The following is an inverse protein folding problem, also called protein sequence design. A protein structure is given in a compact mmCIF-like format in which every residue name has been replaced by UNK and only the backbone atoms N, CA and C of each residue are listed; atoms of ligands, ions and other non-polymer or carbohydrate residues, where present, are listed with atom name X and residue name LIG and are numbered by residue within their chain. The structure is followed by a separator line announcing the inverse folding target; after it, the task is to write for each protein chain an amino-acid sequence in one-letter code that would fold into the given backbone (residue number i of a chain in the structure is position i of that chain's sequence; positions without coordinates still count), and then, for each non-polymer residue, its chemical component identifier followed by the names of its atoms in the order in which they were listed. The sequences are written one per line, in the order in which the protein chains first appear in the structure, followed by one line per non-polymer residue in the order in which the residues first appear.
data_IF_161916992302
#
_entry.id   IF_161916992302
#
_cell.length_a   1.000
_cell.length_b   1.000
_cell.length_c   1.000
_cell.angle_alpha   90.00
_cell.angle_beta   90.00
_cell.angle_gamma   90.00
#
_symmetry.space_group_name_H-M   'P 1'
#
loop_
_entity.id
_entity.type
_entity.pdbx_description
1 polymer ?
#
# COMPACT_ATOMS: atom_id res chain seq x y z
N UNK A 1 0.52 -5.54 5.49
CA UNK A 1 -0.51 -4.50 5.34
C UNK A 1 -0.15 -3.28 5.89
N UNK A 2 -1.09 -2.30 5.45
CA UNK A 2 -0.54 -0.57 5.47
C UNK A 2 -1.74 0.11 6.23
N UNK A 3 -1.51 1.38 6.33
CA UNK A 3 -2.37 2.00 6.95
C UNK A 3 -1.95 3.34 6.80
N UNK A 4 -2.42 4.79 6.78
CA UNK A 4 -2.20 5.89 7.01
C UNK A 4 -3.15 6.72 7.63
N UNK A 5 -3.03 7.13 8.86
CA UNK A 5 -3.73 8.16 9.78
C UNK A 5 -3.61 9.23 9.71
N UNK A 6 -4.59 9.94 9.26
CA UNK A 6 -4.35 11.89 8.87
C UNK A 6 -5.31 12.52 10.12
N UNK A 7 -5.19 13.54 10.44
CA UNK A 7 -5.40 14.23 11.70
C UNK A 7 -5.32 15.87 11.07
N UNK A 8 -6.73 16.23 11.23
CA UNK A 8 -6.81 17.53 10.24
C UNK A 8 -8.33 18.47 10.72
N UNK A 9 -8.76 19.46 9.96
CA UNK A 9 -10.15 19.96 9.97
C UNK A 9 -11.30 18.56 9.25
N UNK A 10 -12.37 18.99 9.70
CA UNK A 10 -13.28 18.28 8.94
C UNK A 10 -13.69 18.63 7.69
N UNK A 11 -13.46 19.60 7.02
CA UNK A 11 -13.16 20.03 5.63
C UNK A 11 -12.18 19.67 4.65
N UNK A 12 -10.82 19.77 5.42
CA UNK A 12 -9.45 19.20 5.10
C UNK A 12 -9.49 17.86 4.51
N UNK A 13 -9.97 16.51 5.71
CA UNK A 13 -10.43 15.30 5.21
C UNK A 13 -11.47 15.14 4.82
N UNK A 14 -12.56 15.60 4.55
CA UNK A 14 -13.67 15.53 3.37
C UNK A 14 -12.87 16.03 2.11
N UNK A 15 -11.88 16.37 1.85
CA UNK A 15 -11.53 17.35 0.79
C UNK A 15 -10.45 15.72 0.35
N UNK A 16 -9.42 15.40 1.25
CA UNK A 16 -8.57 14.68 1.14
C UNK A 16 -9.87 12.92 0.88
N UNK A 17 -10.56 12.52 1.30
CA UNK A 17 -11.32 11.33 0.75
C UNK A 17 -12.18 11.63 -0.40
N UNK A 18 -12.61 13.06 -0.60
CA UNK A 18 -12.92 12.87 -2.24
C UNK A 18 -12.07 12.99 -3.27
N UNK A 19 -10.90 13.30 -3.23
CA UNK A 19 -9.60 13.01 -4.02
C UNK A 19 -9.28 11.63 -3.95
N UNK A 20 -9.61 10.85 -2.92
CA UNK A 20 -8.93 9.57 -3.13
C UNK A 20 -9.71 8.95 -3.48
N UNK A 21 -11.61 9.42 -3.71
CA UNK A 21 -12.17 8.24 -4.12
C UNK A 21 -12.91 8.53 -5.40
N UNK A 22 -12.21 9.76 -5.74
CA UNK A 22 -12.65 10.48 -6.87
C UNK A 22 -12.24 9.32 -8.32
N UNK A 23 -13.20 9.12 -9.06
CA UNK A 23 -13.54 8.59 -10.85
C UNK A 23 -12.25 9.53 -11.19
N UNK A 24 -11.04 9.12 -11.57
CA UNK A 24 -10.28 9.58 -12.67
C UNK A 24 -10.20 9.02 -13.91
N UNK A 25 -9.31 9.51 -14.68
CA UNK A 25 -8.82 8.89 -16.31
C UNK A 25 -9.33 7.63 -16.11
N UNK A 26 -7.98 6.84 -15.58
CA UNK A 26 -7.37 5.52 -15.69
C UNK A 26 -8.62 4.75 -14.98
N UNK A 27 -9.31 4.81 -13.79
CA UNK A 27 -10.79 4.20 -13.00
C UNK A 27 -11.48 4.05 -14.22
N UNK A 28 -11.85 5.43 -14.87
CA UNK A 28 -12.96 5.63 -16.28
C UNK A 28 -12.24 4.16 -17.09
N UNK A 29 -11.46 4.27 -17.87
CA UNK A 29 -10.52 3.51 -18.75
C UNK A 29 -10.77 2.41 -17.92
N UNK A 30 -10.46 1.90 -17.06
CA UNK A 30 -10.61 0.47 -16.10
C UNK A 30 -11.95 0.09 -16.40
N UNK A 31 -12.69 0.58 -15.95
CA UNK A 31 -14.36 0.06 -15.44
C UNK A 31 -14.80 0.14 -17.28
N UNK A 32 -14.67 1.28 -18.18
CA UNK A 32 -15.44 1.01 -19.49
C UNK A 32 -14.55 -0.25 -20.42
N UNK A 33 -13.54 -1.36 -19.85
CA UNK A 33 -12.98 -2.07 -20.31
C UNK A 33 -13.47 -3.51 -19.61
N UNK A 34 -14.16 -3.26 -18.56
CA UNK A 34 -14.70 -4.26 -17.86
C UNK A 34 -13.43 -5.05 -17.02
N UNK A 35 -12.43 -4.59 -16.58
CA UNK A 35 -11.39 -4.68 -16.06
C UNK A 35 -11.38 -4.49 -14.49
N UNK A 36 -11.89 -4.05 -13.83
CA UNK A 36 -12.06 -3.94 -12.62
C UNK A 36 -13.24 -3.16 -12.05
N UNK A 37 -13.84 -3.08 -11.19
CA UNK A 37 -15.07 -2.49 -10.34
C UNK A 37 -14.69 -1.95 -9.00
N UNK A 38 -14.24 -0.21 -9.59
CA UNK A 38 -13.87 0.81 -9.19
C UNK A 38 -14.88 1.26 -8.56
N UNK A 39 -15.55 0.73 -7.97
CA UNK A 39 -17.11 1.88 -7.50
C UNK A 39 -16.55 2.67 -6.75
N UNK A 40 -16.78 3.81 -6.46
CA UNK A 40 -17.08 5.28 -5.46
C UNK A 40 -17.56 4.86 -4.85
N UNK A 41 -19.00 3.95 -4.57
CA UNK A 41 -19.35 3.52 -3.56
C UNK A 41 -19.26 2.84 -2.34
N UNK A 42 -17.73 2.00 -2.29
CA UNK A 42 -17.19 1.20 -1.72
C UNK A 42 -16.11 1.94 -0.69
N UNK A 43 -15.72 3.15 -0.29
CA UNK A 43 -15.04 3.92 -0.08
C UNK A 43 -13.58 2.77 -0.54
N UNK A 44 -13.24 3.17 -1.49
CA UNK A 44 -12.20 1.84 -1.95
C UNK A 44 -11.04 2.90 -2.55
N UNK A 45 -9.75 3.01 -2.35
CA UNK A 45 -9.38 3.68 -3.07
C UNK A 45 -8.19 3.38 -4.18
N UNK A 46 -7.96 3.95 -5.07
CA UNK A 46 -6.61 3.52 -6.10
C UNK A 46 -5.38 4.56 -5.81
N UNK A 47 -4.23 3.91 -6.06
CA UNK A 47 -2.65 4.59 -6.36
C UNK A 47 -2.89 5.15 -7.30
N UNK A 48 -3.66 5.11 -8.24
CA UNK A 48 -3.85 5.93 -9.51
C UNK A 48 -4.81 7.34 -9.10
N UNK A 49 -5.38 7.74 -8.06
CA UNK A 49 -5.30 8.91 -7.23
C UNK A 49 -4.74 9.68 -6.48
N UNK A 50 -3.49 9.08 -6.44
CA UNK A 50 -2.09 9.78 -5.82
C UNK A 50 -1.27 9.80 -6.75
N UNK A 51 -0.62 8.40 -7.37
CA UNK A 51 0.49 8.45 -8.73
C UNK A 51 -0.18 7.58 -9.44
N UNK A 52 -0.70 8.87 -10.72
CA UNK A 52 -1.46 8.12 -11.86
C UNK A 52 -0.27 7.22 -13.21
N UNK A 53 -0.67 6.18 -13.36
CA UNK A 53 0.61 5.60 -14.29
C UNK A 53 0.09 6.62 -15.44
N UNK A 54 0.97 6.56 -16.51
CA UNK A 54 1.36 7.63 -18.06
C UNK A 54 0.01 6.54 -19.25
N UNK A 55 -0.39 7.18 -19.76
CA UNK A 55 -1.63 6.48 -20.49
C UNK A 55 -1.23 5.52 -21.21
N UNK A 56 0.49 5.60 -22.09
CA UNK A 56 0.92 4.56 -22.80
C UNK A 56 0.75 3.19 -22.27
N UNK A 57 0.71 3.32 -21.04
CA UNK A 57 1.17 1.89 -20.43
C UNK A 57 -0.59 1.23 -19.98
N UNK A 58 -1.68 2.14 -19.92
CA UNK A 58 -3.04 1.03 -19.54
C UNK A 58 -3.42 0.57 -20.23
N UNK A 59 -3.52 0.73 -21.15
CA UNK A 59 -3.47 -1.71 -22.31
C UNK A 59 -3.04 -1.95 -21.62
N UNK A 60 -1.68 -2.05 -21.44
CA UNK A 60 -0.89 -2.82 -20.83
C UNK A 60 -1.16 -3.96 -19.70
N UNK A 61 -1.98 -2.38 -18.67
CA UNK A 61 -2.19 -2.41 -17.34
C UNK A 61 -3.19 -3.47 -17.45
N UNK A 62 -4.20 -3.50 -18.36
CA UNK A 62 -5.17 -3.84 -17.94
C UNK A 62 -5.86 -5.47 -19.00
N UNK A 63 -4.39 -5.91 -19.76
CA UNK A 63 -4.68 -6.83 -20.42
C UNK A 63 -4.34 -7.63 -19.39
N UNK A 64 -5.58 -9.39 -19.81
CA UNK A 64 -5.36 -10.45 -19.10
C UNK A 64 -4.00 -10.98 -18.90
N UNK A 65 -3.49 -11.24 -17.68
CA UNK A 65 -2.04 -11.77 -17.41
C UNK A 65 -2.21 -12.88 -17.68
N UNK A 66 -2.66 -13.61 -19.00
CA UNK A 66 -2.77 -14.86 -19.39
C UNK A 66 -1.68 -15.07 -20.27
N UNK A 67 -0.84 -15.93 -20.10
CA UNK A 67 0.18 -16.25 -20.90
C UNK A 67 -0.23 -16.96 -22.29
N UNK A 68 -0.43 -15.63 -22.76
CA UNK A 68 -0.32 -15.21 -24.06
C UNK A 68 0.88 -16.46 -24.92
N UNK A 69 0.78 -17.82 -25.74
CA UNK A 69 1.41 -18.18 -26.47
C UNK A 69 1.65 -17.34 -27.84
N UNK A 70 0.88 -16.06 -27.87
CA UNK A 70 1.32 -15.28 -29.08
C UNK A 70 2.49 -14.63 -28.64
N UNK A 71 3.30 -15.08 -29.43
CA UNK A 71 4.77 -14.05 -29.80
C UNK A 71 5.05 -12.74 -30.02
N UNK A 72 3.66 -12.13 -30.35
CA UNK A 72 3.64 -10.38 -30.51
C UNK A 72 2.94 -9.93 -29.34
N UNK A 73 2.13 -10.80 -29.03
CA UNK A 73 1.65 -10.24 -27.26
C UNK A 73 3.09 -10.43 -25.96
N UNK A 74 3.92 -11.74 -26.35
CA UNK A 74 4.91 -12.08 -25.30
C UNK A 74 5.91 -10.66 -25.66
N UNK A 75 6.12 -10.18 -26.92
CA UNK A 75 6.95 -8.95 -27.20
C UNK A 75 6.67 -7.50 -26.71
N UNK A 76 5.39 -7.50 -26.78
CA UNK A 76 5.14 -6.38 -25.52
C UNK A 76 5.66 -6.42 -24.50
N UNK A 77 5.00 -7.65 -23.52
CA UNK A 77 5.65 -7.58 -22.60
C UNK A 77 7.15 -7.91 -22.07
N UNK A 78 7.68 -7.82 -22.84
CA UNK A 78 9.50 -7.59 -23.24
C UNK A 78 9.71 -6.10 -23.65
N UNK A 79 8.80 -4.92 -23.69
CA UNK A 79 9.68 -4.12 -23.79
C UNK A 79 9.99 -3.05 -22.85
N UNK A 80 11.13 -3.11 -22.06
CA UNK A 80 11.01 -2.35 -20.64
C UNK A 80 10.99 -1.12 -20.39
N UNK A 81 10.29 -0.41 -21.40
CA UNK A 81 10.12 0.81 -21.41
C UNK A 81 8.93 1.22 -21.05
N UNK A 82 7.83 0.13 -20.98
CA UNK A 82 6.72 0.61 -21.13
C UNK A 82 5.84 -0.45 -20.23
N UNK A 83 6.37 -1.18 -19.85
CA UNK A 83 6.01 -1.96 -18.63
C UNK A 83 4.85 -1.84 -17.64
N UNK A 84 4.05 -2.37 -17.42
CA UNK A 84 3.15 -1.56 -15.99
C UNK A 84 3.70 -2.30 -14.67
N UNK A 85 4.39 -3.11 -14.73
CA UNK A 85 5.13 -3.94 -13.69
C UNK A 85 6.38 -3.17 -13.27
N UNK A 86 7.08 -2.90 -13.83
CA UNK A 86 7.98 -1.88 -13.90
C UNK A 86 7.73 -0.48 -13.19
N UNK A 87 7.05 -0.05 -14.02
CA UNK A 87 6.57 1.04 -13.50
C UNK A 87 5.87 0.99 -12.38
N UNK A 88 4.83 0.02 -11.70
CA UNK A 88 4.35 0.34 -10.58
C UNK A 88 5.07 -0.31 -8.89
N UNK A 89 6.62 -1.11 -9.79
CA UNK A 89 7.35 -1.54 -8.65
C UNK A 89 8.38 0.13 -8.26
N UNK A 90 8.46 0.68 -9.40
CA UNK A 90 9.76 2.00 -9.40
C UNK A 90 8.67 3.15 -8.79
N UNK A 91 7.46 3.27 -9.39
CA UNK A 91 6.89 4.14 -8.64
C UNK A 91 6.02 4.49 -7.51
N UNK A 92 5.06 3.14 -7.74
CA UNK A 92 4.00 2.79 -6.44
C UNK A 92 5.07 1.70 -5.14
N UNK A 93 5.80 1.43 -5.57
CA UNK A 93 7.16 0.55 -4.30
C UNK A 93 6.52 -0.85 -4.82
N UNK A 94 5.56 -1.29 -5.26
CA UNK A 94 4.36 -2.51 -5.17
C UNK A 94 3.76 -3.24 -6.70
N UNK A 95 3.76 -4.04 -6.63
CA UNK A 95 3.12 -4.68 -7.89
C UNK A 95 1.97 -4.16 -8.56
N UNK A 96 1.01 -4.31 -7.50
CA UNK A 96 -1.13 -4.26 -7.37
C UNK A 96 -0.64 -2.68 -6.83
N UNK A 97 -1.94 -2.30 -7.19
CA UNK A 97 -3.02 -1.38 -6.76
C UNK A 97 -3.40 -1.87 -5.37
N UNK A 98 -4.11 -0.74 -4.94
CA UNK A 98 -4.48 -1.21 -3.38
C UNK A 98 -5.43 -2.41 -3.26
N UNK A 99 -4.96 -3.47 -2.63
CA UNK A 99 -5.90 -4.31 -2.82
C UNK A 99 -6.48 -4.29 -0.76
N UNK A 100 -7.60 -4.92 -0.73
CA UNK A 100 -8.58 -4.60 0.32
C UNK A 100 -8.42 -3.16 0.96
N UNK A 101 -8.67 -2.36 0.11
CA UNK A 101 -8.23 -0.91 0.54
C UNK A 101 -9.71 -0.36 1.09
N UNK A 102 -9.68 0.72 1.65
CA UNK A 102 -11.22 1.32 2.97
C UNK A 102 -10.45 2.53 3.37
N UNK A 103 -11.34 3.13 3.42
CA UNK A 103 -11.46 4.33 4.28
C UNK A 103 -12.13 4.57 5.75
N UNK A 104 -11.74 4.61 6.80
CA UNK A 104 -13.12 4.39 8.02
C UNK A 104 -12.11 5.68 8.63
N UNK A 105 -13.43 6.24 9.52
CA UNK A 105 -13.61 7.24 10.42
C UNK A 105 -14.60 8.55 9.57
N UNK A 106 -14.36 9.44 10.60
CA UNK A 106 -15.83 10.50 10.41
C UNK A 106 -14.77 11.50 9.99
N UNK A 107 -14.83 12.73 9.30
CA UNK A 107 -13.84 13.80 8.82
C UNK A 107 -14.58 14.81 10.34
N UNK A 108 -15.68 14.60 10.71
CA UNK A 108 -16.13 15.25 12.05
C UNK A 108 -15.34 15.12 13.01
N UNK A 109 -14.58 13.75 13.03
CA UNK A 109 -14.32 13.38 14.33
C UNK A 109 -12.54 13.84 14.53
N UNK A 110 -12.12 14.72 12.94
CA UNK A 110 -10.89 15.18 13.56
C UNK A 110 -9.75 13.85 12.71
N UNK A 111 -10.15 13.17 12.37
CA UNK A 111 -9.46 12.17 12.24
C UNK A 111 -9.98 10.87 10.66
N UNK A 112 -9.38 10.69 10.11
CA UNK A 112 -9.33 9.39 8.62
C UNK A 112 -8.51 8.76 9.27
N UNK A 113 -8.66 7.32 8.68
CA UNK A 113 -7.30 5.99 8.71
C UNK A 113 -8.08 5.69 7.24
N UNK A 114 -6.90 5.25 6.17
CA UNK A 114 -7.16 4.76 5.10
C UNK A 114 -6.18 3.39 5.72
N UNK A 115 -6.55 2.00 5.11
CA UNK A 115 -6.62 0.87 4.90
C UNK A 115 -5.98 0.41 3.82
N UNK A 116 -4.85 -0.60 3.21
CA UNK A 116 -5.34 -0.84 2.07
C UNK A 116 -3.60 -2.30 2.28
N UNK A 117 -3.18 -2.98 1.52
CA UNK A 117 -2.46 -3.86 0.95
C UNK A 117 -2.15 -4.26 -0.24
N UNK A 118 -0.63 -4.11 0.09
CA UNK A 118 0.66 -3.91 -1.12
C UNK A 118 1.04 -5.27 -0.88
N UNK A 119 1.53 -5.71 -2.12
CA UNK A 119 2.12 -6.98 -2.95
C UNK A 119 3.73 -7.08 -2.29
N UNK A 120 3.93 -7.73 -1.50
CA UNK A 120 5.63 -8.12 -0.99
C UNK A 120 6.48 -6.69 -0.38
N UNK A 121 5.89 -5.47 -0.63
CA UNK A 121 6.94 -4.26 0.13
C UNK A 121 5.75 -2.92 0.24
N UNK A 122 6.26 -2.58 1.11
CA UNK A 122 5.49 -1.08 1.34
C UNK A 122 5.60 -0.11 0.07
N UNK A 123 4.60 1.13 0.28
CA UNK A 123 4.07 1.82 -1.13
C UNK A 123 6.10 2.76 -0.64
N UNK A 124 6.42 3.01 -1.86
CA UNK A 124 7.55 3.93 -2.17
C UNK A 124 7.20 5.04 -1.34
N UNK A 125 8.98 6.02 -1.95
CA UNK A 125 8.79 6.87 -1.10
C UNK A 125 8.18 7.89 -2.34
N UNK A 126 8.62 7.59 -3.65
CA UNK A 126 7.53 8.64 -4.28
C UNK A 126 6.26 8.95 -4.24
N UNK A 127 5.85 7.38 -4.26
CA UNK A 127 3.90 7.66 -3.85
C UNK A 127 3.43 7.94 -2.68
N UNK A 128 4.81 8.38 -1.20
CA UNK A 128 4.69 9.31 0.29
C UNK A 128 4.42 10.71 -0.67
N UNK A 129 5.61 11.05 -1.19
CA UNK A 129 5.76 12.42 -1.53
C UNK A 129 4.49 12.67 -2.47
N UNK A 130 4.25 12.43 -3.60
CA UNK A 130 2.74 12.05 -3.91
C UNK A 130 1.58 12.61 -3.06
N UNK A 131 1.27 11.93 -2.23
CA UNK A 131 0.26 11.66 -0.84
C UNK A 131 0.45 12.89 -0.18
N UNK A 132 2.20 13.27 0.74
CA UNK A 132 1.60 14.43 0.75
C UNK A 132 1.85 15.80 0.28
N UNK A 133 1.70 15.93 -1.47
CA UNK A 133 0.97 17.04 -1.71
C UNK A 133 -0.10 16.98 -1.82
N UNK A 134 -0.67 15.97 -1.90
CA UNK A 134 -3.01 15.82 -1.26
C UNK A 134 -2.99 16.46 0.02
N UNK A 135 -1.96 16.04 0.96
CA UNK A 135 -2.27 16.49 2.41
C UNK A 135 -1.94 18.11 1.92
N UNK A 136 -1.02 18.24 1.67
CA UNK A 136 -0.51 19.60 1.54
C UNK A 136 -1.43 20.31 0.98
N UNK A 137 -2.01 19.99 -0.03
CA UNK A 137 -3.49 20.80 -1.21
C UNK A 137 -4.68 20.72 -0.28
N UNK A 138 -4.91 19.64 0.35
CA UNK A 138 -5.92 19.48 1.32
C UNK A 138 -5.81 20.74 2.63
N UNK A 139 -5.18 21.22 2.86
CA UNK A 139 -4.54 21.34 4.14
C UNK A 139 -4.61 21.06 5.47
N UNK A 140 -4.36 19.40 5.11
CA UNK A 140 -4.58 18.58 6.43
C UNK A 140 -2.96 18.85 7.62
N UNK A 141 -3.31 18.30 9.28
CA UNK A 141 -2.22 18.88 9.73
C UNK A 141 -1.41 17.83 10.31
N UNK A 142 -1.52 17.07 10.17
CA UNK A 142 -0.53 15.55 10.00
C UNK A 142 -1.07 14.13 9.86
N UNK A 143 0.15 13.80 9.37
CA UNK A 143 -0.55 12.30 8.91
C UNK A 143 0.74 11.26 8.74
N UNK A 144 -0.06 9.74 9.77
CA UNK A 144 1.30 8.86 10.13
C UNK A 144 1.29 7.40 8.91
N UNK A 145 1.84 7.05 8.29
CA UNK A 145 2.22 5.74 7.73
C UNK A 145 2.51 4.89 8.31
N UNK A 146 1.77 3.95 8.23
CA UNK A 146 2.07 2.48 9.32
C UNK A 146 2.25 1.22 8.07
N UNK A 147 2.97 0.54 7.84
CA UNK A 147 3.69 -0.67 7.54
C UNK A 147 4.04 -1.95 8.06
N UNK A 148 3.37 -2.99 8.04
CA UNK A 148 3.92 -3.91 8.57
C UNK A 148 3.74 -5.18 7.68
N UNK A 149 4.84 -6.15 7.66
CA UNK A 149 4.56 -7.33 6.48
C UNK A 149 4.52 -8.92 8.06
N UNK A 150 3.88 -9.83 6.71
CA UNK A 150 3.47 -10.90 7.65
C UNK A 150 4.75 -11.81 8.74
N UNK A 151 6.21 -11.58 8.30
CA UNK A 151 7.39 -11.74 9.26
C UNK A 151 7.25 -10.95 10.22
N UNK A 152 6.78 -9.45 10.42
CA UNK A 152 6.66 -8.98 11.51
C UNK A 152 7.85 -7.47 11.44
N UNK A 153 8.07 -7.23 10.34
CA UNK A 153 8.67 -6.17 9.92
C UNK A 153 7.83 -5.20 9.71
N UNK A 154 8.60 -3.90 9.93
CA UNK A 154 7.56 -2.96 9.32
C UNK A 154 8.32 -1.23 9.76
N UNK A 155 7.66 -0.45 10.12
CA UNK A 155 7.82 0.72 10.17
C UNK A 155 6.71 1.89 10.06
N UNK A 156 7.05 3.12 10.82
CA UNK A 156 6.06 4.51 10.89
C UNK A 156 6.84 5.33 10.22
N UNK A 157 6.15 6.19 9.23
CA UNK A 157 7.06 7.30 8.98
C UNK A 157 5.87 8.46 9.23
N UNK A 158 6.02 9.40 9.13
CA UNK A 158 5.58 10.44 10.09
C UNK A 158 5.46 11.88 8.92
N UNK A 159 4.58 12.61 8.83
CA UNK A 159 4.31 14.40 7.98
C UNK A 159 3.26 14.95 8.97
N UNK A 160 4.19 16.14 8.81
CA UNK A 160 3.75 17.30 9.70
C UNK A 160 3.74 18.28 9.02
N UNK A 161 2.22 19.46 8.61
CA UNK A 161 2.35 20.59 8.46
C UNK A 161 3.32 21.70 8.82
N UNK A 162 2.88 21.71 10.28
CA UNK A 162 3.78 22.42 10.93
C UNK A 162 5.18 22.98 11.12
N UNK A 163 5.54 21.42 11.04
CA UNK A 163 7.52 21.25 10.69
C UNK A 163 8.00 22.14 8.95
N UNK A 164 6.74 22.13 8.46
CA UNK A 164 7.51 22.54 7.16
C UNK A 164 7.97 21.38 6.28
N UNK A 165 6.80 20.30 6.48
CA UNK A 165 7.45 18.93 6.05
C UNK A 165 7.12 18.89 4.67
N UNK A 166 7.79 18.74 3.55
CA UNK A 166 7.58 18.37 2.22
C UNK A 166 7.47 16.60 2.15
N UNK A 167 7.60 15.83 2.87
CA UNK A 167 7.76 14.35 2.51
C UNK A 167 7.54 13.54 3.97
N UNK A 168 7.03 12.73 4.06
CA UNK A 168 7.06 11.46 5.10
C UNK A 168 8.73 11.50 5.82
N UNK A 169 8.90 11.43 6.81
CA UNK A 169 10.36 10.68 7.65
C UNK A 169 9.92 9.87 8.29
N UNK A 170 11.29 9.19 8.43
CA UNK A 170 10.77 7.94 9.44
C UNK A 170 10.63 8.23 10.76
N UNK A 171 9.85 7.56 11.58
CA UNK A 171 9.41 7.92 12.76
C UNK A 171 9.98 6.56 13.35
N UNK A 172 9.24 4.99 13.38
CA UNK A 172 10.22 4.19 13.70
C UNK A 172 10.26 3.03 12.68
N UNK A 173 11.46 2.12 13.06
CA UNK A 173 11.59 1.03 11.87
C UNK A 173 11.84 -0.40 13.11
N UNK A 174 11.14 -1.57 12.93
CA UNK A 174 11.54 -2.69 13.84
C UNK A 174 11.82 -3.55 12.39
N UNK A 175 12.28 -4.39 12.80
CA UNK A 175 13.40 -5.81 12.24
C UNK A 175 12.24 -6.69 12.17
N UNK A 176 12.05 -8.27 11.54
CA UNK A 176 11.24 -9.47 12.24
C UNK A 176 12.28 -9.91 13.39
N UNK A 177 10.67 -10.04 14.42
CA UNK A 177 11.25 -10.84 15.86
C UNK A 177 12.03 -11.56 15.41
N UNK A 178 13.14 -12.06 16.93
CA UNK A 178 14.23 -13.02 16.65
C UNK A 178 13.88 -13.98 17.58
N UNK A 179 13.13 -14.27 18.05
CA UNK A 179 12.08 -15.43 19.20
C UNK A 179 10.87 -15.44 19.01
N UNK A 180 10.27 -16.90 19.22
CA UNK A 180 9.44 -17.07 19.82
C UNK A 180 8.98 -15.81 20.96
N UNK A 181 9.12 -15.50 21.83
CA UNK A 181 8.85 -14.80 22.65
C UNK A 181 8.91 -13.37 22.67
N UNK A 182 9.75 -12.87 21.31
CA UNK A 182 9.60 -11.48 21.09
C UNK A 182 8.19 -11.54 19.97
N UNK A 183 8.05 -12.39 19.31
CA UNK A 183 6.98 -12.35 18.48
C UNK A 183 5.41 -12.65 19.48
N UNK A 184 5.56 -12.88 20.43
CA UNK A 184 4.41 -12.83 21.51
C UNK A 184 4.09 -11.18 22.33
N UNK A 185 5.39 -10.90 22.55
CA UNK A 185 5.47 -9.69 23.10
C UNK A 185 4.95 -8.57 22.10
N UNK A 186 4.98 -8.87 20.81
CA UNK A 186 4.64 -7.73 20.02
C UNK A 186 3.04 -8.21 19.77
N UNK A 187 2.59 -9.43 19.97
CA UNK A 187 1.31 -10.29 19.53
C UNK A 187 1.26 -10.14 18.55
N UNK A 188 2.00 -11.07 17.63
CA UNK A 188 2.31 -11.17 16.22
C UNK A 188 2.45 -12.80 16.64
N UNK A 189 1.46 -13.72 16.03
CA UNK A 189 1.80 -14.83 15.39
C UNK A 189 3.51 -15.31 14.98
N UNK A 190 3.38 -16.45 15.70
CA UNK A 190 5.20 -16.94 15.28
C UNK A 190 5.41 -17.63 14.01
N UNK A 191 6.09 -17.59 13.03
CA UNK A 191 5.86 -18.00 11.60
C UNK A 191 6.36 -19.39 12.04
N UNK A 192 6.69 -20.06 13.12
CA UNK A 192 6.57 -21.19 13.16
C UNK A 192 5.33 -21.80 13.66
N UNK A 193 4.31 -21.33 13.47
CA UNK A 193 2.88 -22.02 13.22
C UNK A 193 2.45 -22.25 11.85
N UNK A 194 3.19 -21.48 10.94
CA UNK A 194 2.40 -22.07 9.97
C UNK A 194 3.99 -22.16 9.25
N UNK A 195 5.21 -21.93 9.29
CA UNK A 195 6.14 -22.63 8.17
C UNK A 195 6.89 -23.87 8.87
N UNK A 196 6.57 -24.96 8.60
CA UNK A 196 6.75 -26.64 9.19
C UNK A 196 8.35 -26.67 9.34
N UNK A 197 9.29 -26.05 8.53
CA UNK A 197 10.89 -26.08 8.60
C UNK A 197 11.37 -24.59 8.96
N UNK A 198 10.92 -23.62 9.53
CA UNK A 198 11.47 -23.38 10.42
C UNK A 198 10.76 -22.78 11.72
N UNK A 199 11.61 -23.26 13.03
CA UNK A 199 11.41 -22.92 14.25
C UNK A 199 12.54 -21.90 14.99
N UNK A 200 12.01 -21.28 16.30
CA UNK A 200 13.21 -20.86 16.77
C UNK A 200 13.39 -21.65 17.88
N UNK A 201 14.52 -21.80 18.43
CA UNK A 201 15.03 -22.36 19.62
C UNK A 201 13.89 -22.46 20.92
N UNK A 202 13.56 -21.42 21.65
CA UNK A 202 12.40 -21.48 22.40
C UNK A 202 10.75 -21.50 21.78
N UNK A 203 10.79 -22.10 20.40
CA UNK A 203 9.36 -22.17 20.12
C UNK A 203 8.91 -23.46 20.87
N UNK A 204 7.26 -23.23 21.48
CA UNK A 204 6.51 -24.22 22.76
C UNK A 204 6.25 -25.61 21.67
N UNK A 205 6.35 -25.61 20.10
CA UNK A 205 6.38 -26.90 19.48
C UNK A 205 7.79 -27.81 18.98
N UNK A 206 8.57 -27.47 19.78
CA UNK A 206 9.88 -27.95 19.50
C UNK A 206 10.16 -29.03 20.36
N UNK A 207 9.07 -30.55 19.74
CA UNK A 207 9.84 -31.64 20.21
C UNK A 207 10.95 -31.71 20.80
N UNK A 208 11.79 -31.76 21.68
CA UNK A 208 13.25 -32.05 21.94
C UNK A 208 13.40 -33.68 20.32
N UNK A 209 14.06 -33.42 19.63
CA UNK A 209 14.95 -34.72 19.40
C UNK A 209 15.79 -35.33 19.67
N UNK A 210 15.05 -36.47 20.05
CA UNK A 210 15.32 -37.43 21.54
C UNK A 210 16.99 -37.37 21.34
N UNK A 211 17.66 -37.60 22.05
CA UNK A 211 18.83 -38.87 21.96
C UNK A 211 18.98 -39.53 21.67
#
# INVERSE_FOLDING_TARGET
FNSIRIDGSEESLTAVRNILTKENDFVRYANANGHRDYSPERNKITFSNVLCPPSEIWEEYFMPSGFSNDPEIAKMYNNTDTNWYEWNSEHWGTKWDACESRIEGDPAEGSLTIYFETAWSPVSTEFLDAFAEILNIANVTSAVYHYEEEQGWGGEMGWDKDLDQQYFRQIDEWDIPDSHADYELRGLDCVCTYMDDFKYDDCPNVESAGE
#
